data_IF_338146940550
#
_entry.id   IF_338146940550
#
_cell.length_a   1.000
_cell.length_b   1.000
_cell.length_c   1.000
_cell.angle_alpha   90.00
_cell.angle_beta   90.00
_cell.angle_gamma   90.00
#
_symmetry.space_group_name_H-M   'P 1'
#
loop_
_entity.id
_entity.type
_entity.pdbx_description
1 polymer ?
#
# COMPACT_ATOMS: atom_id res chain seq x y z
N UNK A 1 5.86 -12.25 -9.56
CA UNK A 1 4.68 -11.39 -8.94
C UNK A 1 4.95 -10.09 -8.90
N UNK A 2 3.62 -9.63 -9.55
CA UNK A 2 3.88 -7.84 -9.90
C UNK A 2 3.94 -7.07 -8.33
N UNK A 3 4.33 -6.27 -7.49
CA UNK A 3 4.11 -5.26 -6.72
C UNK A 3 3.43 -4.07 -7.25
N UNK A 4 2.04 -4.15 -6.03
CA UNK A 4 1.21 -3.01 -6.13
C UNK A 4 1.57 -2.00 -4.97
N UNK A 5 1.67 -0.89 -4.93
CA UNK A 5 1.18 -0.75 -3.90
C UNK A 5 -0.32 0.79 -3.72
N UNK A 6 -0.48 0.28 -2.63
CA UNK A 6 -1.96 0.76 -2.28
C UNK A 6 -1.75 2.26 -1.20
N UNK A 7 -1.69 4.10 -1.81
CA UNK A 7 -2.10 4.45 -1.27
C UNK A 7 -3.03 5.03 -0.40
N UNK A 8 -2.69 4.79 1.10
CA UNK A 8 -4.11 4.65 2.34
C UNK A 8 -4.51 3.12 2.25
N UNK A 9 -4.29 2.90 3.45
CA UNK A 9 -5.01 1.52 4.12
C UNK A 9 -6.13 1.67 5.49
N UNK A 10 -7.02 2.62 5.08
CA UNK A 10 -7.84 2.92 5.56
C UNK A 10 -9.32 1.91 5.35
N UNK A 11 -10.17 1.99 6.04
CA UNK A 11 -11.05 1.10 6.15
C UNK A 11 -11.72 0.61 4.20
N UNK A 12 -11.90 1.75 3.78
CA UNK A 12 -12.66 1.38 2.58
C UNK A 12 -11.11 0.46 1.70
N UNK A 13 -9.90 1.13 2.11
CA UNK A 13 -8.65 0.55 0.89
C UNK A 13 -8.52 -0.99 1.43
N UNK A 14 -8.92 -1.34 2.83
CA UNK A 14 -8.65 -2.74 2.84
C UNK A 14 -9.18 -4.09 2.22
N UNK A 15 -11.01 -3.40 1.64
CA UNK A 15 -11.29 -4.32 0.53
C UNK A 15 -10.44 -4.38 -0.79
N UNK A 16 -9.78 -3.56 -1.07
CA UNK A 16 -8.81 -3.20 -2.28
C UNK A 16 -7.50 -3.96 -1.93
N UNK A 17 -7.14 -3.54 -1.02
CA UNK A 17 -5.96 -5.01 -0.53
C UNK A 17 -6.20 -6.43 -0.49
N UNK A 18 -7.40 -6.71 -0.04
CA UNK A 18 -7.69 -7.60 0.24
C UNK A 18 -8.31 -8.60 -1.08
N UNK A 19 -8.37 -7.70 -2.06
CA UNK A 19 -9.11 -8.12 -2.99
C UNK A 19 -7.90 -7.95 -4.34
N UNK A 20 -6.35 -6.98 -4.40
CA UNK A 20 -5.48 -6.96 -4.77
C UNK A 20 -4.93 -8.84 -4.69
N UNK A 21 -4.51 -9.46 -3.25
CA UNK A 21 -3.92 -10.43 -2.90
C UNK A 21 -4.82 -11.31 -3.58
N UNK A 22 -6.12 -11.67 -3.52
CA UNK A 22 -6.61 -12.79 -4.46
C UNK A 22 -6.63 -12.68 -5.09
N UNK A 23 -6.14 -11.94 -6.30
CA UNK A 23 -5.98 -11.79 -7.63
C UNK A 23 -4.55 -11.70 -7.84
N UNK A 24 -3.46 -12.24 -7.18
CA UNK A 24 -1.90 -13.09 -6.94
C UNK A 24 -0.86 -11.95 -6.71
N UNK A 25 -1.77 -10.69 -6.29
CA UNK A 25 -0.61 -9.32 -6.35
C UNK A 25 0.47 -9.43 -4.79
N UNK A 26 1.50 -8.94 -5.35
CA UNK A 26 2.15 -8.99 -3.77
C UNK A 26 1.93 -7.33 -3.63
N UNK A 27 1.10 -7.09 -1.99
CA UNK A 27 0.68 -5.59 -1.82
C UNK A 27 1.38 -5.09 -0.85
N UNK A 28 1.93 -3.80 -1.43
CA UNK A 28 2.29 -2.76 -0.05
C UNK A 28 1.75 -1.78 -0.27
N UNK A 29 1.26 -1.66 0.81
CA UNK A 29 0.46 -0.52 1.69
C UNK A 29 1.10 0.20 2.14
N UNK A 30 0.78 1.92 2.07
CA UNK A 30 1.27 3.24 2.77
C UNK A 30 -0.54 4.11 3.66
N UNK A 31 0.07 4.51 4.53
CA UNK A 31 -0.73 5.21 5.54
C UNK A 31 -0.17 6.04 6.65
N UNK A 32 -0.38 7.61 6.62
CA UNK A 32 0.14 8.21 8.12
C UNK A 32 -0.53 7.16 9.37
N UNK A 33 -1.32 6.65 9.82
CA UNK A 33 -1.96 6.27 10.56
C UNK A 33 -0.96 4.84 10.70
N UNK A 34 -0.21 4.36 11.84
CA UNK A 34 0.12 3.33 12.05
C UNK A 34 -0.54 1.54 12.87
N UNK A 35 -1.84 2.66 12.89
CA UNK A 35 -3.12 1.28 12.90
C UNK A 35 -3.55 1.63 12.36
N UNK A 36 -2.98 1.77 10.69
CA UNK A 36 -4.22 1.60 9.75
C UNK A 36 -4.61 0.21 9.86
N UNK A 37 -6.14 0.14 9.65
CA UNK A 37 -6.57 -1.15 9.60
C UNK A 37 -6.37 -2.30 8.52
N UNK A 38 -6.21 -1.29 6.87
CA UNK A 38 -5.82 -2.40 6.20
C UNK A 38 -3.99 -3.20 5.68
N UNK A 39 -3.76 -2.64 6.98
CA UNK A 39 -2.20 -2.76 7.17
C UNK A 39 -2.14 -4.91 7.52
N UNK A 40 -3.16 -5.04 8.44
CA UNK A 40 -3.14 -6.74 8.58
C UNK A 40 -3.19 -7.36 7.39
N UNK A 41 -3.79 -7.02 6.43
CA UNK A 41 -3.92 -7.57 5.19
C UNK A 41 -2.62 -7.63 4.25
N UNK A 42 -2.05 -6.42 4.12
CA UNK A 42 -1.04 -6.34 3.26
C UNK A 42 0.08 -7.32 3.72
N UNK A 43 0.73 -7.42 2.25
CA UNK A 43 1.94 -8.15 2.06
C UNK A 43 3.23 -7.47 3.61
N UNK A 44 3.31 -6.29 2.67
CA UNK A 44 4.47 -5.12 3.13
C UNK A 44 3.83 -3.82 3.69
N UNK A 45 4.12 -3.21 4.42
CA UNK A 45 3.34 -1.89 4.83
C UNK A 45 4.42 -0.98 5.47
N UNK A 46 4.03 0.43 5.40
CA UNK A 46 4.59 1.59 5.86
C UNK A 46 4.23 2.50 6.31
N UNK A 47 4.41 3.42 7.14
CA UNK A 47 4.08 4.47 7.52
C UNK A 47 4.42 5.45 7.15
N UNK A 48 3.89 5.91 6.32
CA UNK A 48 3.93 6.96 5.51
C UNK A 48 3.05 8.56 5.25
N UNK A 49 3.54 9.55 5.34
CA UNK A 49 2.48 10.86 4.86
C UNK A 49 1.66 10.88 3.66
N UNK A 50 1.01 10.12 3.33
CA UNK A 50 0.45 9.85 2.21
C UNK A 50 0.06 11.29 1.03
N UNK A 51 0.35 12.22 1.49
CA UNK A 51 -0.21 13.86 1.20
C UNK A 51 1.17 14.49 0.82
N UNK A 52 2.45 13.49 0.76
CA UNK A 52 3.99 13.90 0.85
C UNK A 52 3.81 13.15 -0.16
N UNK A 53 4.22 13.02 -1.39
CA UNK A 53 3.75 13.04 -3.11
C UNK A 53 5.29 12.54 -3.16
N UNK A 54 6.52 13.30 -2.32
CA UNK A 54 7.70 12.52 -2.89
C UNK A 54 7.96 11.61 -1.84
N UNK A 55 7.46 11.71 -0.63
CA UNK A 55 7.76 9.89 0.44
C UNK A 55 7.46 9.06 -0.16
N UNK A 56 6.05 9.24 -0.50
CA UNK A 56 5.36 8.13 -1.41
C UNK A 56 6.22 7.63 -2.65
N UNK A 57 6.72 8.28 -3.26
CA UNK A 57 7.56 8.19 -4.70
C UNK A 57 8.94 7.29 -4.02
N UNK A 58 9.63 7.68 -2.84
CA UNK A 58 10.95 7.14 -2.81
C UNK A 58 10.15 6.12 -1.74
N UNK A 59 9.10 5.53 -1.58
CA UNK A 59 9.02 4.25 -0.63
C UNK A 59 8.38 3.41 -2.17
N UNK A 60 7.84 3.59 -3.04
CA UNK A 60 7.93 2.84 -4.31
C UNK A 60 8.80 3.07 -4.98
N UNK A 61 9.70 3.37 -4.52
CA UNK A 61 11.15 3.37 -5.74
C UNK A 61 11.74 1.93 -5.05
N UNK A 62 12.11 2.44 -3.42
CA UNK A 62 12.98 1.55 -2.59
C UNK A 62 12.49 0.70 -2.59
N UNK A 63 10.48 -0.12 -2.89
CA UNK A 63 10.69 -1.40 -3.04
C UNK A 63 10.50 -1.76 -4.71
N UNK A 64 10.60 -1.36 -5.60
CA UNK A 64 10.52 -1.63 -6.59
C UNK A 64 9.02 -2.11 -7.40
N UNK A 65 8.00 -1.14 -6.96
CA UNK A 65 6.75 -0.95 -7.11
C UNK A 65 6.46 -0.96 -8.41
N UNK A 66 5.21 -2.18 -9.15
CA UNK A 66 4.64 -2.09 -10.71
C UNK A 66 4.02 -0.82 -10.80
N UNK A 67 3.19 -0.78 -10.02
CA UNK A 67 1.62 -0.37 -9.72
C UNK A 67 1.27 0.54 -8.98
N UNK A 68 0.98 1.69 -9.10
CA UNK A 68 0.19 2.17 -7.51
C UNK A 68 -1.17 2.30 -7.49
N UNK A 69 -1.61 2.62 -6.91
CA UNK A 69 -3.49 2.02 -6.64
C UNK A 69 -3.96 3.43 -5.41
N UNK A 70 -4.83 4.65 -5.80
CA UNK A 70 -5.08 5.89 -4.95
C UNK A 70 -6.30 5.83 -4.25
#
# INVERSE_FOLDING_TARGET
MKKILIIGAGFLQDFVICKAKRMGYEVYAVDADPNAIGFKHADYYGVVNIVDEKACLEYASEHQIDGVLT
#
